data_IF_173128736288
#
_entry.id   IF_173128736288
#
_cell.length_a   1.000
_cell.length_b   1.000
_cell.length_c   1.000
_cell.angle_alpha   90.00
_cell.angle_beta   90.00
_cell.angle_gamma   90.00
#
_symmetry.space_group_name_H-M   'P 1'
#
loop_
_entity.id
_entity.type
_entity.pdbx_description
1 polymer ?
#
# COMPACT_ATOMS: atom_id res chain seq x y z
N UNK A 1 4.24 28.11 -8.14
CA UNK A 1 4.41 27.03 -8.37
C UNK A 1 4.78 26.31 -7.69
N UNK A 2 4.16 25.51 -6.81
CA UNK A 2 3.57 25.20 -5.37
C UNK A 2 5.13 23.56 -5.76
N UNK A 3 6.15 23.52 -4.66
CA UNK A 3 7.17 23.22 -4.88
C UNK A 3 6.89 21.27 -4.71
N UNK A 4 7.28 20.30 -5.71
CA UNK A 4 7.09 18.78 -5.48
C UNK A 4 7.13 18.35 -4.39
N UNK A 5 8.77 19.59 -3.66
CA UNK A 5 9.30 18.97 -2.18
C UNK A 5 8.03 19.31 -0.82
N UNK A 6 6.99 20.38 -1.15
CA UNK A 6 5.90 20.74 -0.46
C UNK A 6 4.60 19.55 -0.21
N UNK A 7 4.82 18.83 -1.53
CA UNK A 7 3.90 17.65 -1.77
C UNK A 7 4.44 16.55 -0.93
N UNK A 8 5.55 16.01 -1.13
CA UNK A 8 6.72 14.99 -0.65
C UNK A 8 6.46 15.30 0.78
N UNK A 9 7.04 16.53 1.63
CA UNK A 9 7.24 16.87 2.99
C UNK A 9 5.50 16.45 3.67
N UNK A 10 4.51 17.01 3.27
CA UNK A 10 3.20 17.05 4.12
C UNK A 10 3.11 14.95 3.61
N UNK A 11 2.98 14.48 2.79
CA UNK A 11 2.63 12.75 2.05
C UNK A 11 3.43 12.33 3.60
N UNK A 12 4.51 12.78 3.69
CA UNK A 12 5.86 11.67 4.74
C UNK A 12 5.17 12.02 5.66
N UNK A 13 5.10 13.19 6.11
CA UNK A 13 4.59 13.92 7.96
C UNK A 13 3.11 13.25 7.81
N UNK A 14 2.14 13.10 6.64
CA UNK A 14 0.91 12.82 7.70
C UNK A 14 1.04 10.86 7.68
N UNK A 15 2.26 10.08 6.40
CA UNK A 15 2.09 9.01 6.60
C UNK A 15 2.95 8.40 7.71
N UNK A 16 3.94 9.34 8.36
CA UNK A 16 4.79 9.14 9.42
C UNK A 16 3.66 8.83 10.92
N UNK A 17 2.73 10.11 10.87
CA UNK A 17 1.66 9.93 11.82
C UNK A 17 0.68 9.01 12.16
N UNK A 18 0.10 8.73 10.85
CA UNK A 18 -0.75 7.47 10.77
C UNK A 18 -0.25 6.33 11.20
N UNK A 19 1.07 6.15 10.69
CA UNK A 19 1.56 5.21 11.17
C UNK A 19 2.59 4.81 12.56
N UNK A 20 2.84 6.03 12.77
CA UNK A 20 3.21 5.64 14.38
C UNK A 20 1.60 5.35 15.01
N UNK A 21 0.39 6.17 14.67
CA UNK A 21 -1.35 5.71 15.39
C UNK A 21 -1.40 3.93 15.00
N UNK A 22 -1.66 3.89 13.68
CA UNK A 22 -2.28 2.62 13.33
C UNK A 22 -1.64 1.34 13.99
N UNK A 23 -0.05 1.45 13.98
CA UNK A 23 1.05 0.64 13.91
C UNK A 23 0.78 -0.45 15.35
N UNK A 24 0.60 0.51 16.60
CA UNK A 24 0.11 -0.64 17.73
C UNK A 24 -1.13 -0.70 17.97
N UNK A 25 -2.47 -0.10 17.09
CA UNK A 25 -3.77 -0.60 17.52
C UNK A 25 -3.91 -1.71 16.87
N UNK A 26 -3.08 -2.25 15.59
CA UNK A 26 -3.06 -3.38 14.93
C UNK A 26 -2.07 -4.63 15.29
N UNK A 27 -1.25 -4.15 16.40
CA UNK A 27 -0.55 -4.83 17.22
C UNK A 27 -1.32 -5.13 18.72
N UNK A 28 -2.33 -4.36 19.14
CA UNK A 28 -2.86 -4.95 19.95
C UNK A 28 -4.22 -5.85 19.92
N UNK A 29 -5.21 -5.72 18.01
CA UNK A 29 -5.42 -6.63 17.66
C UNK A 29 -5.16 -7.57 17.56
N UNK A 30 -3.60 -7.77 17.21
CA UNK A 30 -3.23 -9.35 16.57
C UNK A 30 -3.00 -9.96 18.27
N UNK A 31 -3.37 -8.77 19.37
CA UNK A 31 -2.68 -9.71 20.76
C UNK A 31 -4.34 -10.15 21.08
N UNK A 32 -5.51 -9.95 20.88
CA UNK A 32 -6.55 -10.14 21.05
C UNK A 32 -7.56 -11.19 20.49
N UNK A 33 -6.91 -11.03 19.22
CA UNK A 33 -7.21 -12.12 18.27
C UNK A 33 -5.81 -13.28 18.36
N UNK A 34 -4.94 -13.13 18.45
CA UNK A 34 -4.28 -14.48 18.95
C UNK A 34 -3.66 -14.42 17.28
N UNK A 35 -3.41 -13.66 16.82
CA UNK A 35 -2.94 -13.55 15.27
C UNK A 35 -1.39 -13.85 14.92
N UNK A 36 -0.46 -14.15 15.66
CA UNK A 36 1.00 -14.48 15.34
C UNK A 36 1.94 -15.42 14.88
N UNK A 37 2.69 -15.20 14.45
CA UNK A 37 3.48 -16.39 13.37
C UNK A 37 3.78 -16.82 14.66
N UNK A 38 4.17 -18.20 15.02
CA UNK A 38 4.63 -19.00 15.99
C UNK A 38 6.17 -19.46 15.12
N UNK A 39 6.97 -19.24 16.24
CA UNK A 39 8.62 -19.83 16.49
C UNK A 39 8.80 -21.26 15.40
N UNK A 40 8.77 -21.69 14.45
CA UNK A 40 9.44 -22.79 13.99
C UNK A 40 10.89 -22.62 13.52
N UNK A 41 11.49 -24.28 13.83
CA UNK A 41 12.98 -24.28 13.13
C UNK A 41 13.21 -23.57 12.48
N UNK A 42 12.26 -23.52 11.12
CA UNK A 42 12.91 -23.08 9.80
C UNK A 42 13.00 -21.07 10.10
N UNK A 43 12.57 -21.08 11.24
CA UNK A 43 12.24 -19.92 11.30
C UNK A 43 13.57 -18.78 12.44
N UNK A 44 13.96 -17.11 11.09
CA UNK A 44 14.93 -17.01 12.34
C UNK A 44 14.47 -16.29 13.64
N UNK A 45 12.98 -15.87 13.81
CA UNK A 45 12.49 -15.20 14.98
C UNK A 45 12.42 -16.44 16.35
N UNK A 46 12.45 -16.39 17.16
CA UNK A 46 12.73 -17.18 18.03
C UNK A 46 11.67 -16.67 19.12
N UNK A 47 10.82 -15.09 18.67
CA UNK A 47 9.56 -14.76 19.62
C UNK A 47 8.58 -14.84 18.70
N UNK A 48 7.28 -15.26 19.01
CA UNK A 48 6.00 -15.00 18.08
C UNK A 48 6.04 -13.23 17.77
N UNK A 49 5.72 -12.99 16.47
CA UNK A 49 5.32 -12.19 15.84
C UNK A 49 4.09 -11.54 15.35
N UNK A 50 3.23 -10.55 15.41
CA UNK A 50 2.25 -10.35 15.14
C UNK A 50 2.51 -10.13 13.24
N UNK A 51 1.25 -11.13 12.53
CA UNK A 51 1.24 -11.24 11.10
C UNK A 51 1.01 -10.52 10.33
N UNK A 52 -0.27 -9.34 11.27
CA UNK A 52 -0.64 -7.96 10.30
C UNK A 52 0.09 -6.73 10.24
N UNK A 53 1.43 -6.73 10.31
CA UNK A 53 2.29 -5.59 9.99
C UNK A 53 1.97 -4.85 8.68
N UNK A 54 1.63 -5.83 8.14
CA UNK A 54 1.20 -4.91 6.43
C UNK A 54 0.29 -4.50 5.94
N UNK A 55 -0.91 -4.35 7.04
CA UNK A 55 -1.93 -3.77 7.01
C UNK A 55 -2.38 -2.41 7.34
N UNK A 56 -1.37 -2.09 7.62
CA UNK A 56 -1.41 -0.61 8.32
C UNK A 56 -0.90 -0.09 7.03
N UNK A 57 0.23 -0.60 5.85
CA UNK A 57 1.05 0.29 4.92
C UNK A 57 0.17 0.70 3.94
N UNK A 58 -0.77 0.18 3.29
CA UNK A 58 -1.46 0.82 2.22
C UNK A 58 -2.43 1.92 2.42
N UNK A 59 -3.13 1.41 3.84
CA UNK A 59 -4.34 2.28 4.31
C UNK A 59 -3.34 3.66 4.16
N UNK A 60 -1.91 3.54 5.13
CA UNK A 60 -1.10 5.02 5.46
C UNK A 60 -1.15 5.97 4.01
N UNK A 61 -0.15 5.26 3.01
CA UNK A 61 0.06 5.88 1.95
C UNK A 61 -1.20 6.03 1.38
N UNK A 62 -2.33 5.53 1.26
CA UNK A 62 -3.21 5.81 0.47
C UNK A 62 -4.09 7.27 1.09
N UNK A 63 -4.63 6.93 2.36
CA UNK A 63 -5.09 8.48 3.25
C UNK A 63 -4.08 9.48 3.17
N UNK A 64 -2.54 9.15 3.37
CA UNK A 64 -1.48 10.17 3.13
C UNK A 64 -1.47 11.16 2.03
N UNK A 65 -1.56 10.55 0.90
CA UNK A 65 -1.68 10.55 -0.60
C UNK A 65 -2.77 11.53 -0.21
N UNK A 66 -3.73 11.04 -0.23
CA UNK A 66 -5.38 12.07 -0.70
C UNK A 66 -5.40 13.05 0.48
N UNK A 67 -5.04 13.42 1.60
CA UNK A 67 -4.73 14.32 2.58
C UNK A 67 -3.68 14.85 1.98
N UNK A 68 -2.37 14.83 1.05
CA UNK A 68 -1.41 15.79 0.58
C UNK A 68 -2.05 16.39 -0.20
N UNK A 69 -2.78 15.42 -1.10
CA UNK A 69 -3.65 16.35 -2.84
C UNK A 69 -4.99 16.89 -2.08
N UNK A 70 -5.46 17.23 -1.15
CA UNK A 70 -6.23 17.94 -0.43
C UNK A 70 -6.07 18.69 0.10
N UNK A 71 -5.11 19.34 0.79
CA UNK A 71 -4.10 20.57 1.39
C UNK A 71 -3.79 21.20 0.63
N UNK A 72 -2.78 20.41 -0.64
CA UNK A 72 -2.02 21.27 -1.76
C UNK A 72 -3.46 22.01 -2.57
N UNK A 73 -4.03 21.23 -3.12
CA UNK A 73 -5.55 22.23 -3.57
C UNK A 73 -5.97 22.74 -3.31
N UNK A 74 -6.31 22.95 -2.09
CA UNK A 74 -6.60 24.33 -1.14
C UNK A 74 -5.93 25.41 -0.83
N UNK A 75 -4.62 25.36 -0.91
CA UNK A 75 -3.18 26.48 -0.81
C UNK A 75 -3.28 26.71 -2.57
N UNK A 76 -3.37 26.39 -3.52
CA UNK A 76 -3.32 26.15 -4.92
C UNK A 76 -4.67 26.53 -5.41
N UNK A 77 -4.98 27.49 -5.67
CA UNK A 77 -6.15 28.01 -6.33
C UNK A 77 -5.65 27.75 -7.94
N UNK A 78 -6.87 26.89 -8.27
CA UNK A 78 -6.44 26.24 -9.65
C UNK A 78 -6.24 25.01 -9.81
N UNK A 79 -5.73 24.27 -9.09
CA UNK A 79 -5.49 22.66 -9.61
C UNK A 79 -6.37 21.67 -8.76
N UNK A 80 -7.12 21.95 -10.69
CA UNK A 80 -8.10 20.35 -10.06
C UNK A 80 -7.62 19.06 -10.21
N UNK A 81 -7.66 18.87 -9.25
CA UNK A 81 -7.48 16.87 -9.28
C UNK A 81 -8.01 16.37 -10.55
N UNK A 82 -7.51 15.86 -11.48
CA UNK A 82 -7.71 15.36 -12.46
C UNK A 82 -7.64 13.63 -12.43
N UNK A 83 -8.21 12.44 -11.85
CA UNK A 83 -8.10 11.49 -11.91
C UNK A 83 -7.75 10.84 -13.38
N UNK A 84 -6.86 10.65 -13.20
CA UNK A 84 -6.12 10.21 -15.17
C UNK A 84 -6.83 8.38 -15.13
N UNK A 85 -7.58 8.13 -15.78
CA UNK A 85 -7.51 6.51 -16.47
C UNK A 85 -6.35 5.57 -15.47
N UNK A 86 -5.56 5.97 -15.66
CA UNK A 86 -4.03 4.98 -15.30
C UNK A 86 -3.97 5.47 -13.80
N UNK A 87 -4.44 6.15 -13.13
CA UNK A 87 -4.19 6.26 -11.82
C UNK A 87 -5.67 5.56 -10.89
N UNK A 88 -6.76 5.31 -11.51
CA UNK A 88 -7.99 4.60 -11.29
C UNK A 88 -7.60 3.43 -11.25
N UNK A 89 -6.96 2.65 -12.78
CA UNK A 89 -6.47 1.02 -12.80
C UNK A 89 -5.26 0.77 -12.08
N UNK A 90 -4.04 1.44 -11.49
CA UNK A 90 -3.23 1.24 -10.58
C UNK A 90 -3.83 0.94 -9.59
N UNK A 91 -4.83 1.71 -9.01
CA UNK A 91 -5.48 1.72 -7.79
C UNK A 91 -6.36 0.55 -7.44
N UNK A 92 -6.23 -0.01 -8.92
CA UNK A 92 -7.73 -1.42 -8.61
C UNK A 92 -6.27 -2.46 -8.21
N UNK A 93 -5.45 -2.18 -9.03
CA UNK A 93 -4.45 -3.13 -9.08
C UNK A 93 -3.66 -3.36 -7.51
N UNK A 94 -3.05 -2.38 -6.37
CA UNK A 94 -2.86 -1.82 -5.81
C UNK A 94 -3.97 -2.73 -4.63
N UNK A 95 -4.99 -2.63 -4.96
CA UNK A 95 -6.04 -3.09 -3.91
C UNK A 95 -5.89 -4.53 -3.93
N UNK A 96 -6.04 -5.05 -5.13
CA UNK A 96 -5.98 -6.65 -5.44
C UNK A 96 -4.96 -7.39 -4.75
N UNK A 97 -3.71 -6.41 -4.37
CA UNK A 97 -2.62 -7.31 -4.28
C UNK A 97 -2.56 -7.16 -2.79
N UNK A 98 -2.93 -5.66 -2.21
CA UNK A 98 -3.45 -5.65 -0.98
C UNK A 98 -4.25 -6.55 -0.07
N UNK A 99 -5.78 -6.82 -0.60
CA UNK A 99 -6.61 -7.69 -0.38
C UNK A 99 -6.15 -9.40 -0.47
N UNK A 100 -5.38 -9.37 -1.15
CA UNK A 100 -4.79 -10.49 -1.37
C UNK A 100 -4.10 -11.06 -0.33
N UNK A 101 -2.52 -9.66 0.33
CA UNK A 101 -1.67 -9.95 0.74
C UNK A 101 -2.33 -10.04 2.61
N UNK A 102 -3.79 -9.03 3.05
CA UNK A 102 -4.58 -9.66 3.71
C UNK A 102 -4.62 -10.79 4.48
N UNK A 103 -5.92 -11.30 3.33
CA UNK A 103 -5.98 -12.89 3.19
C UNK A 103 -4.80 -13.84 3.91
N UNK A 104 -3.71 -13.36 2.82
CA UNK A 104 -2.79 -14.59 3.56
C UNK A 104 -2.10 -14.16 4.75
N UNK A 105 -2.24 -13.44 5.37
CA UNK A 105 -1.89 -13.10 6.69
C UNK A 105 -2.62 -13.61 7.36
N UNK A 106 -4.19 -13.57 7.26
CA UNK A 106 -5.51 -14.03 8.10
C UNK A 106 -5.40 -15.73 8.34
N UNK A 107 -5.47 -16.23 6.97
CA UNK A 107 -6.32 -17.23 6.31
C UNK A 107 -4.42 -18.58 5.93
N UNK A 108 -3.38 -17.64 5.26
CA UNK A 108 -2.98 -18.94 4.93
C UNK A 108 -3.01 -19.05 3.09
N UNK A 109 -2.92 -18.22 2.37
CA UNK A 109 -2.93 -18.76 0.50
C UNK A 109 -2.19 -19.22 -0.03
N UNK A 110 -2.36 -20.18 -0.88
CA UNK A 110 -1.84 -21.62 -1.45
C UNK A 110 -1.13 -20.45 -2.44
N UNK A 111 0.79 -20.77 -2.65
CA UNK A 111 1.66 -20.32 -3.45
C UNK A 111 1.30 -19.85 -4.88
N UNK A 112 0.27 -21.20 -5.44
CA UNK A 112 -0.39 -20.79 -6.86
C UNK A 112 -1.60 -19.36 -6.58
N UNK A 113 -2.28 -19.20 -5.98
CA UNK A 113 -3.29 -18.18 -5.59
C UNK A 113 -2.79 -17.13 -5.98
N UNK A 114 -2.34 -16.88 -5.26
CA UNK A 114 -0.95 -15.15 -4.70
C UNK A 114 -0.43 -14.90 -6.20
N UNK A 115 0.42 -16.23 -6.47
CA UNK A 115 0.90 -15.90 -8.05
C UNK A 115 0.00 -15.56 -9.27
N UNK A 116 -1.58 -16.38 -9.04
CA UNK A 116 -2.35 -15.65 -10.29
C UNK A 116 -2.97 -13.69 -9.86
N UNK A 117 -3.00 -13.91 -8.43
CA UNK A 117 -3.37 -12.65 -8.26
C UNK A 117 -2.66 -11.43 -8.66
N UNK A 118 -0.66 -11.80 -8.80
CA UNK A 118 0.10 -10.95 -8.94
C UNK A 118 -0.21 -10.80 -10.37
N UNK A 119 -0.40 -11.95 -11.57
CA UNK A 119 -0.45 -11.56 -12.88
C UNK A 119 -1.54 -10.72 -13.38
N UNK A 120 -2.87 -11.09 -12.48
CA UNK A 120 -3.69 -10.29 -12.81
C UNK A 120 -3.53 -8.80 -12.31
N UNK A 121 -2.55 -8.39 -11.12
CA UNK A 121 -2.90 -7.30 -10.99
C UNK A 121 -1.98 -6.62 -11.89
N UNK A 122 -0.82 -7.31 -12.05
CA UNK A 122 0.33 -6.78 -13.12
C UNK A 122 -0.31 -6.40 -14.43
N UNK A 123 -1.36 -7.65 -15.17
CA UNK A 123 -1.98 -7.36 -16.25
C UNK A 123 -2.85 -5.92 -16.60
N UNK A 124 -3.56 -5.29 -15.54
CA UNK A 124 -4.35 -4.65 -15.08
C UNK A 124 -3.37 -2.90 -15.57
N UNK A 125 -2.09 -2.93 -15.57
CA UNK A 125 -1.21 -1.81 -15.65
C UNK A 125 -1.36 -1.78 -17.25
N UNK A 126 -1.12 -2.46 -18.30
CA UNK A 126 -0.47 -2.14 -19.66
C UNK A 126 -2.20 -1.79 -19.95
N UNK A 127 -3.66 -2.47 -19.40
CA UNK A 127 -4.48 -1.98 -19.96
C UNK A 127 -5.03 -0.41 -19.79
N UNK A 128 -3.96 0.30 -18.71
CA UNK A 128 -4.17 1.79 -18.36
C UNK A 128 -3.22 2.39 -19.43
N UNK A 129 -2.43 2.24 -20.26
CA UNK A 129 -1.74 2.64 -21.72
C UNK A 129 -0.54 2.86 -20.98
N UNK A 130 -0.11 2.32 -19.69
CA UNK A 130 1.54 2.17 -19.32
C UNK A 130 2.28 1.12 -19.54
N UNK A 131 2.52 1.50 -20.22
CA UNK A 131 3.58 0.19 -20.82
C UNK A 131 4.96 0.83 -21.04
N UNK A 132 6.38 -0.03 -21.07
CA UNK A 132 7.50 0.81 -21.84
C UNK A 132 8.03 0.09 -22.96
N UNK A 133 7.84 1.81 -23.48
CA UNK A 133 8.50 1.81 -24.95
C UNK A 133 9.25 2.27 -25.71
N UNK A 134 9.93 2.02 -24.70
CA UNK A 134 11.66 1.88 -24.75
C UNK A 134 12.51 1.74 -23.89
N UNK A 135 13.41 0.98 -24.00
CA UNK A 135 14.65 0.44 -23.10
C UNK A 135 15.67 0.96 -23.31
N UNK A 136 16.03 2.31 -23.38
CA UNK A 136 16.94 3.22 -23.60
C UNK A 136 18.60 2.44 -23.63
N UNK A 137 18.79 2.20 -24.96
CA UNK A 137 20.12 1.32 -25.11
C UNK A 137 20.13 -0.24 -25.24
N UNK A 138 18.65 -1.08 -25.36
CA UNK A 138 18.55 -1.94 -25.89
C UNK A 138 17.87 -2.32 -26.69
#
# INVERSE_FOLDING_TARGET
MIDCSLYILISFLVSMLLGLGLIPLVVSFCKVKRIYDLPNERKVHKVSVPRLGGVCFIPCVVISFMLATAIVSRISEGTSLSLSLWTCYFSVGLLAIYVAGVVDDIVGVSPRTKFLVQIFAASILPLSGLYINNLYGF
#
